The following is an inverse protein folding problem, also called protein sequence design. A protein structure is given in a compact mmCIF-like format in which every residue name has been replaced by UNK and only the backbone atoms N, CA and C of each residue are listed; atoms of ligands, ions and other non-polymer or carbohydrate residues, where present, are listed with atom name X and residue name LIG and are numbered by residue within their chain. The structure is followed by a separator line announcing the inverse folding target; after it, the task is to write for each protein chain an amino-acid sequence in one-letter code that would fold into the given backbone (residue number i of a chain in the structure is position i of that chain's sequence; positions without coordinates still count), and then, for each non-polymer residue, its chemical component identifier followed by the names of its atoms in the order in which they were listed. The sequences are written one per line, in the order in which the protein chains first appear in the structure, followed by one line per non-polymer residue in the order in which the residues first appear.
data_IF_258370060308
#
_entry.id   IF_258370060308
#
_cell.length_a   1.000
_cell.length_b   1.000
_cell.length_c   1.000
_cell.angle_alpha   90.00
_cell.angle_beta   90.00
_cell.angle_gamma   90.00
#
_symmetry.space_group_name_H-M   'P 1'
#
loop_
_entity.id
_entity.type
_entity.pdbx_description
1 polymer ?
#
# COMPACT_ATOMS: atom_id res chain seq x y z
N UNK A 1 10.18 4.30 12.11
CA UNK A 1 10.06 3.12 11.06
C UNK A 1 11.51 3.16 10.55
N UNK A 2 12.25 2.23 10.35
CA UNK A 2 13.29 2.35 9.26
C UNK A 2 12.98 2.23 8.08
N UNK A 3 14.46 2.82 7.16
CA UNK A 3 13.76 2.92 5.84
C UNK A 3 14.10 1.62 5.55
N UNK A 4 14.66 0.71 5.70
CA UNK A 4 14.19 -1.06 4.87
C UNK A 4 12.77 -1.39 5.09
N UNK A 5 12.21 -1.25 6.32
CA UNK A 5 10.76 -1.92 6.65
C UNK A 5 9.92 -0.44 5.51
N UNK A 6 10.50 0.80 5.34
CA UNK A 6 9.50 1.38 4.55
C UNK A 6 9.46 1.71 2.85
N UNK A 7 10.94 0.90 2.92
CA UNK A 7 10.86 0.47 1.39
C UNK A 7 10.28 -1.14 0.95
N UNK A 8 10.06 -1.58 1.84
CA UNK A 8 9.76 -3.32 1.66
C UNK A 8 7.71 -2.75 1.68
N UNK A 9 7.56 -1.69 2.44
CA UNK A 9 5.84 -1.64 2.58
C UNK A 9 5.58 -1.30 1.83
N UNK A 10 6.46 -0.09 1.07
CA UNK A 10 5.93 0.63 -0.31
C UNK A 10 6.32 -0.13 -1.68
N UNK A 11 6.39 -1.33 -1.54
CA UNK A 11 6.82 -1.80 -2.64
C UNK A 11 8.58 -1.59 -3.09
N UNK A 12 9.28 -0.96 -2.93
CA UNK A 12 10.26 -1.07 -3.65
C UNK A 12 11.51 -1.50 -3.03
N UNK A 13 12.45 -1.83 -3.95
CA UNK A 13 14.23 -2.48 -3.45
C UNK A 13 14.52 -1.25 -2.31
N UNK A 14 15.15 -1.37 -1.63
CA UNK A 14 15.97 -0.49 -0.75
C UNK A 14 17.11 -0.16 -1.44
N UNK A 15 17.66 -0.10 -2.79
CA UNK A 15 18.70 0.44 -3.23
C UNK A 15 17.99 1.26 -4.19
N UNK A 16 16.55 1.49 -4.33
CA UNK A 16 16.09 2.62 -5.25
C UNK A 16 15.95 3.74 -3.97
N UNK A 17 15.86 3.59 -3.16
CA UNK A 17 15.52 5.16 -1.87
C UNK A 17 16.77 5.98 -1.88
N UNK A 18 16.48 7.10 -2.67
CA UNK A 18 17.67 8.23 -2.13
C UNK A 18 17.67 8.51 -0.94
N UNK A 19 16.04 9.20 -0.55
CA UNK A 19 16.05 9.77 1.31
C UNK A 19 14.87 9.25 1.45
N UNK A 20 14.43 9.26 2.72
CA UNK A 20 13.31 8.82 3.69
C UNK A 20 13.37 10.19 4.60
N UNK A 21 12.61 10.68 4.82
CA UNK A 21 11.67 11.88 5.34
C UNK A 21 10.60 11.46 6.12
N UNK A 22 10.69 11.59 7.61
CA UNK A 22 9.27 11.38 9.15
C UNK A 22 8.76 12.76 8.74
N UNK A 23 7.67 12.68 8.26
CA UNK A 23 6.23 13.96 8.15
C UNK A 23 4.79 13.74 9.22
N UNK A 24 4.72 14.62 9.95
CA UNK A 24 3.28 14.33 10.90
C UNK A 24 2.38 13.69 10.01
N UNK A 25 2.14 12.45 10.50
CA UNK A 25 0.89 11.42 10.59
C UNK A 25 1.76 9.96 9.16
N UNK A 26 3.31 10.52 8.66
CA UNK A 26 3.58 9.63 7.81
C UNK A 26 5.11 9.64 7.46
N UNK A 27 5.12 9.13 6.10
CA UNK A 27 6.89 9.22 5.74
C UNK A 27 6.65 9.73 4.09
N UNK A 28 7.74 10.73 3.94
CA UNK A 28 8.18 10.71 2.71
C UNK A 28 9.22 9.63 2.28
N UNK A 29 9.43 8.88 1.04
CA UNK A 29 10.44 7.83 0.33
C UNK A 29 10.62 9.10 -1.07
N UNK A 30 11.81 9.23 -1.40
CA UNK A 30 12.27 9.59 -2.52
C UNK A 30 12.93 8.37 -3.11
N UNK A 31 12.23 7.88 -4.32
CA UNK A 31 13.04 6.89 -4.71
C UNK A 31 13.42 7.15 -6.56
N UNK A 32 14.55 6.95 -7.03
CA UNK A 32 15.53 6.93 -8.25
C UNK A 32 14.22 5.66 -8.97
N UNK A 33 13.62 5.62 -10.33
CA UNK A 33 12.83 4.75 -10.88
C UNK A 33 13.82 4.34 -11.95
N UNK A 34 15.17 4.94 -12.39
CA UNK A 34 16.02 4.32 -12.50
C UNK A 34 16.40 2.49 -12.11
N UNK A 35 16.25 2.28 -11.17
CA UNK A 35 16.88 1.57 -10.08
C UNK A 35 15.02 0.79 -9.95
N UNK A 36 14.44 1.07 -10.49
CA UNK A 36 13.03 0.41 -10.36
C UNK A 36 12.84 0.14 -11.73
N UNK A 37 12.63 -0.60 -13.13
CA UNK A 37 12.63 -0.22 -13.99
C UNK A 37 11.40 -1.18 -14.50
N UNK A 38 10.63 -1.69 -13.18
CA UNK A 38 9.10 -2.30 -13.62
C UNK A 38 8.04 -1.05 -13.12
N UNK A 39 8.15 -0.24 -11.85
CA UNK A 39 7.66 0.48 -11.58
C UNK A 39 7.74 1.86 -12.32
N UNK A 40 8.52 2.32 -13.07
CA UNK A 40 8.82 3.02 -14.06
C UNK A 40 7.78 2.76 -15.39
N UNK A 41 8.27 1.42 -15.59
CA UNK A 41 7.41 1.14 -17.08
C UNK A 41 5.77 0.97 -16.81
N UNK A 42 5.58 0.65 -15.72
CA UNK A 42 4.31 0.55 -14.96
C UNK A 42 3.23 2.20 -15.41
N UNK A 43 4.12 2.93 -14.24
CA UNK A 43 3.68 4.52 -14.23
C UNK A 43 3.48 5.25 -15.99
N UNK A 44 4.66 4.76 -17.20
CA UNK A 44 4.80 5.32 -17.90
C UNK A 44 3.49 4.62 -19.16
N UNK A 45 3.35 3.39 -18.67
CA UNK A 45 2.22 2.53 -19.37
C UNK A 45 0.67 2.55 -18.86
N UNK A 46 0.68 2.40 -17.57
CA UNK A 46 -1.04 2.46 -16.95
C UNK A 46 -1.63 3.98 -17.31
N UNK A 47 -0.72 5.06 -17.81
CA UNK A 47 -1.58 6.39 -17.96
C UNK A 47 -2.63 6.21 -19.39
N UNK A 48 -2.45 4.93 -19.87
CA UNK A 48 -3.15 4.42 -21.27
C UNK A 48 -3.53 3.00 -21.22
N UNK A 49 -4.09 2.63 -20.41
CA UNK A 49 -4.52 1.32 -20.55
C UNK A 49 -5.47 1.09 -19.28
N UNK A 50 -6.78 0.64 -19.31
CA UNK A 50 -7.60 -0.28 -18.38
C UNK A 50 -7.05 -1.01 -17.62
N UNK A 51 -6.47 -1.19 -16.77
CA UNK A 51 -6.01 -2.57 -16.59
C UNK A 51 -6.92 -3.67 -15.37
N UNK A 52 -6.94 -4.87 -15.68
CA UNK A 52 -7.93 -6.07 -14.87
C UNK A 52 -6.95 -6.22 -13.88
N UNK A 53 -7.19 -6.88 -13.00
CA UNK A 53 -7.24 -7.58 -11.89
C UNK A 53 -6.85 -9.18 -12.35
N UNK A 54 -6.02 -10.22 -12.10
CA UNK A 54 -6.49 -11.71 -12.68
C UNK A 54 -7.39 -12.01 -12.54
N UNK A 55 -8.31 -13.14 -13.28
CA UNK A 55 -8.95 -13.62 -13.40
C UNK A 55 -9.46 -14.46 -11.78
N UNK A 56 -10.82 -13.59 -11.41
CA UNK A 56 -10.99 -14.09 -10.26
C UNK A 56 -10.49 -13.29 -8.78
N UNK A 57 -9.61 -12.72 -8.82
CA UNK A 57 -9.50 -11.57 -7.84
C UNK A 57 -10.42 -10.64 -7.58
N UNK A 58 -10.58 -10.10 -6.70
CA UNK A 58 -11.71 -9.09 -5.62
C UNK A 58 -10.90 -8.30 -4.80
N UNK A 59 -10.82 -7.20 -5.28
CA UNK A 59 -10.25 -6.41 -4.18
C UNK A 59 -11.23 -4.71 -4.45
N UNK A 60 -12.36 -4.53 -3.24
CA UNK A 60 -13.13 -3.65 -3.51
C UNK A 60 -13.49 -3.13 -2.02
N UNK A 61 -13.45 -1.37 -2.44
CA UNK A 61 -13.64 -0.76 -1.42
C UNK A 61 -14.65 0.75 -1.72
N UNK A 62 -14.59 1.12 -0.45
CA UNK A 62 -15.43 2.58 -0.74
C UNK A 62 -14.07 3.22 0.10
N UNK A 63 -13.85 4.23 -0.34
CA UNK A 63 -13.05 5.29 -0.25
C UNK A 63 -13.84 7.10 0.02
N UNK A 64 -13.04 7.53 0.79
CA UNK A 64 -13.55 8.77 1.26
C UNK A 64 -12.32 10.14 1.46
N UNK A 65 -12.15 10.85 0.44
CA UNK A 65 -10.72 11.63 0.99
C UNK A 65 -11.99 12.90 1.58
N UNK A 66 -11.19 13.10 2.84
CA UNK A 66 -12.01 14.05 3.49
C UNK A 66 -12.88 14.69 3.34
N UNK A 67 -13.76 13.54 3.43
CA UNK A 67 -14.97 13.77 3.45
C UNK A 67 -16.03 13.85 2.39
N UNK A 68 -15.22 13.92 1.38
CA UNK A 68 -16.15 13.70 -0.46
C UNK A 68 -15.91 12.29 -0.48
N UNK A 69 -17.16 11.40 -1.13
CA UNK A 69 -16.44 10.19 -1.81
C UNK A 69 -15.43 10.50 -2.84
N UNK A 70 -14.44 9.11 -2.61
CA UNK A 70 -13.39 9.04 -4.13
C UNK A 70 -13.87 7.72 -4.79
N UNK A 71 -13.71 7.78 -5.98
CA UNK A 71 -13.88 6.35 -6.53
C UNK A 71 -12.74 5.60 -6.94
N UNK A 72 -12.35 4.91 -5.84
CA UNK A 72 -11.21 3.70 -5.75
C UNK A 72 -11.52 2.59 -6.69
N UNK A 73 -11.18 2.95 -8.18
CA UNK A 73 -12.05 1.55 -8.64
C UNK A 73 -9.71 0.89 -9.02
N UNK A 74 -9.88 -0.34 -8.64
CA UNK A 74 -8.62 -1.06 -8.99
C UNK A 74 -7.99 -1.34 -9.97
N UNK A 75 -7.07 -0.65 -10.51
CA UNK A 75 -6.69 -1.30 -11.80
C UNK A 75 -5.59 -1.83 -11.93
N UNK A 76 -4.79 -2.27 -10.63
CA UNK A 76 -3.77 -2.74 -10.28
C UNK A 76 -3.63 -3.84 -9.42
N UNK A 77 -3.33 -4.85 -9.48
CA UNK A 77 -2.68 -5.73 -7.87
C UNK A 77 -1.74 -6.16 -8.23
N UNK A 78 -0.71 -5.52 -6.89
CA UNK A 78 0.79 -6.04 -7.11
C UNK A 78 0.67 -6.85 -5.74
N UNK A 79 1.02 -8.17 -5.95
CA UNK A 79 0.91 -9.31 -4.73
C UNK A 79 2.17 -9.71 -4.79
N UNK A 80 3.19 -9.79 -3.66
CA UNK A 80 4.24 -10.34 -3.73
C UNK A 80 4.08 -11.03 -2.15
N UNK A 81 4.91 -12.63 -2.15
CA UNK A 81 5.28 -12.90 -0.50
C UNK A 81 6.59 -12.87 -1.07
N UNK A 82 7.05 -12.00 0.49
CA UNK A 82 8.28 -12.06 0.82
C UNK A 82 8.75 -13.24 2.14
N UNK A 83 9.89 -13.38 1.69
CA UNK A 83 10.08 -14.49 2.89
C UNK A 83 11.59 -14.13 3.29
N UNK A 84 12.13 -12.54 3.23
CA UNK A 84 12.85 -12.23 3.94
C UNK A 84 12.88 -11.16 5.00
N UNK A 85 12.03 -10.81 5.93
CA UNK A 85 11.79 -10.40 7.01
C UNK A 85 12.50 -11.03 8.40
N UNK A 86 13.48 -9.89 8.91
CA UNK A 86 14.15 -10.13 9.98
C UNK A 86 13.65 -9.56 11.27
N UNK A 87 12.90 -9.38 12.34
CA UNK A 87 12.15 -9.01 13.06
C UNK A 87 13.43 -8.42 13.99
N UNK A 88 14.65 -8.58 14.27
CA UNK A 88 15.92 -7.85 14.53
C UNK A 88 16.55 -9.28 15.59
N UNK A 89 16.06 -10.51 16.25
CA UNK A 89 16.09 -11.59 16.21
C UNK A 89 17.10 -12.56 15.48
N UNK A 90 18.18 -13.70 15.68
CA UNK A 90 19.08 -14.05 14.76
C UNK A 90 18.11 -15.22 13.96
N UNK A 91 16.93 -15.67 14.63
CA UNK A 91 15.83 -16.40 14.65
C UNK A 91 14.80 -16.37 13.50
N UNK A 92 14.80 -16.54 12.22
CA UNK A 92 13.70 -16.86 11.55
C UNK A 92 13.61 -15.56 10.46
N UNK A 93 13.26 -16.02 9.38
CA UNK A 93 12.63 -15.66 8.19
C UNK A 93 11.11 -15.72 8.47
N UNK A 94 10.47 -14.30 8.60
CA UNK A 94 8.49 -14.66 8.50
C UNK A 94 8.28 -14.44 7.17
N UNK A 95 7.26 -15.67 6.94
CA UNK A 95 6.90 -14.68 5.52
C UNK A 95 5.97 -13.99 5.89
N UNK A 96 5.75 -13.03 4.67
CA UNK A 96 4.38 -12.04 4.34
C UNK A 96 4.35 -11.92 2.85
N UNK A 97 3.00 -11.39 3.09
CA UNK A 97 2.63 -11.10 1.87
C UNK A 97 2.53 -9.42 1.92
N UNK A 98 2.94 -8.71 0.65
CA UNK A 98 2.81 -7.56 0.55
C UNK A 98 1.14 -7.30 -0.89
N UNK A 99 0.73 -6.80 -0.44
CA UNK A 99 -0.89 -6.68 -1.15
C UNK A 99 -0.88 -5.20 -1.55
N UNK A 100 -0.68 -4.54 -2.93
CA UNK A 100 -0.93 -3.15 -3.17
C UNK A 100 -2.43 -3.18 -3.72
N UNK A 101 -3.07 -2.64 -3.99
CA UNK A 101 -4.11 -1.98 -4.85
C UNK A 101 -4.32 -0.82 -5.24
N UNK A 102 -3.77 -0.57 -6.62
CA UNK A 102 -2.85 0.28 -7.54
C UNK A 102 -3.78 1.21 -7.63
N UNK A 103 -4.27 2.48 -8.53
CA UNK A 103 -4.83 3.19 -9.18
C UNK A 103 -3.78 3.95 -9.75
N UNK A 104 -4.09 4.67 -11.12
CA UNK A 104 -3.36 5.90 -11.78
C UNK A 104 -4.30 6.89 -12.40
N UNK A 105 -3.68 7.80 -13.00
CA UNK A 105 -4.10 8.57 -13.67
C UNK A 105 -5.44 8.16 -15.06
N UNK A 106 -6.07 8.84 -15.05
CA UNK A 106 -7.21 9.98 -14.32
C UNK A 106 -7.91 9.61 -12.88
N UNK A 107 -8.52 8.61 -12.59
CA UNK A 107 -8.61 8.17 -11.40
C UNK A 107 -7.96 7.99 -9.93
N UNK A 108 -6.92 8.10 -10.26
CA UNK A 108 -5.55 8.74 -9.07
C UNK A 108 -6.31 9.82 -8.33
N UNK A 109 -6.42 10.04 -6.53
CA UNK A 109 -6.41 11.11 -6.11
C UNK A 109 -5.35 12.22 -6.37
N UNK A 110 -6.17 13.44 -6.77
CA UNK A 110 -5.68 14.69 -6.97
C UNK A 110 -4.12 14.79 -8.13
N UNK A 111 -4.33 13.44 -9.02
CA UNK A 111 -3.47 13.33 -10.47
C UNK A 111 -1.89 12.87 -9.94
N UNK A 112 -2.30 12.36 -8.56
CA UNK A 112 -0.82 10.85 -8.31
C UNK A 112 -0.48 10.24 -9.39
N UNK A 113 0.63 10.34 -9.51
CA UNK A 113 1.15 9.03 -10.64
C UNK A 113 0.64 7.65 -10.52
N UNK A 114 1.08 7.47 -9.33
CA UNK A 114 0.02 6.19 -8.90
C UNK A 114 -0.53 6.40 -7.18
N UNK A 115 -1.65 5.95 -7.22
CA UNK A 115 -2.34 5.52 -5.69
C UNK A 115 -2.45 4.60 -5.35
N UNK A 116 -2.29 4.01 -4.23
CA UNK A 116 -2.38 2.71 -3.90
C UNK A 116 -2.62 2.72 -2.23
N UNK A 117 -3.75 1.67 -2.08
CA UNK A 117 -3.65 0.89 -0.35
C UNK A 117 -3.00 0.14 -0.35
N UNK A 118 -2.03 0.17 0.70
CA UNK A 118 -0.84 -1.09 0.68
C UNK A 118 -1.49 -2.05 1.92
N UNK A 119 -1.42 -3.06 2.14
CA UNK A 119 -1.39 -4.11 3.03
C UNK A 119 -0.01 -5.00 3.34
N UNK A 120 0.38 -4.91 4.30
CA UNK A 120 1.65 -5.79 4.91
C UNK A 120 1.24 -6.70 5.69
N UNK A 121 1.08 -8.44 5.76
CA UNK A 121 0.18 -9.23 6.39
C UNK A 121 1.16 -10.29 7.03
N UNK A 122 1.79 -10.81 7.84
CA UNK A 122 2.17 -12.32 7.85
C UNK A 122 1.43 -13.54 7.96
N UNK A 123 1.74 -14.52 7.81
CA UNK A 123 1.21 -15.84 7.35
C UNK A 123 0.53 -16.19 9.22
N UNK A 124 1.04 -15.49 10.23
CA UNK A 124 0.31 -15.37 11.40
C UNK A 124 -0.54 -14.89 11.65
N UNK A 125 -0.71 -13.71 10.67
CA UNK A 125 -2.36 -13.17 11.25
C UNK A 125 -3.51 -13.95 10.93
N UNK A 126 -3.50 -14.46 10.23
CA UNK A 126 -4.99 -15.66 9.91
C UNK A 126 -5.78 -16.02 10.81
N UNK A 127 -6.84 -15.37 11.53
CA UNK A 127 -8.20 -15.88 11.30
C UNK A 127 -8.42 -14.85 12.76
N UNK A 128 -7.74 -13.72 12.84
CA UNK A 128 -7.80 -12.22 14.24
C UNK A 128 -8.37 -11.33 13.16
N UNK A 129 -9.29 -10.58 13.84
CA UNK A 129 -9.81 -9.21 13.65
C UNK A 129 -8.55 -8.27 14.44
N UNK A 130 -8.27 -7.34 13.78
CA UNK A 130 -7.07 -6.60 13.85
C UNK A 130 -7.61 -5.16 14.28
N UNK A 131 -7.26 -3.97 15.51
CA UNK A 131 -7.77 -3.15 15.99
C UNK A 131 -6.48 -2.33 15.35
N UNK A 132 -6.63 -1.48 14.50
CA UNK A 132 -5.46 -0.99 13.82
C UNK A 132 -5.36 0.77 14.79
N UNK A 133 -6.03 0.81 16.03
CA UNK A 133 -5.84 1.94 16.31
C UNK A 133 -4.98 2.68 17.68
N UNK A 134 -4.44 1.08 17.95
CA UNK A 134 -2.91 0.74 18.84
C UNK A 134 -2.24 1.28 17.92
N UNK A 135 -0.83 1.58 18.67
CA UNK A 135 0.80 2.01 17.57
C UNK A 135 1.00 0.47 17.24
N UNK A 136 1.29 1.05 15.57
CA UNK A 136 1.77 0.31 14.58
C UNK A 136 2.89 -0.35 15.00
N UNK A 137 2.71 -1.61 15.27
CA UNK A 137 3.42 -2.79 15.15
C UNK A 137 3.69 -3.66 14.28
N UNK A 138 3.97 -3.52 13.31
CA UNK A 138 3.79 -3.96 12.19
C UNK A 138 4.21 -5.47 12.06
N UNK A 139 4.65 -5.77 13.21
CA UNK A 139 5.63 -7.72 14.00
C UNK A 139 3.48 -8.51 14.33
N UNK A 140 2.91 -7.69 15.37
CA UNK A 140 2.00 -7.86 16.03
C UNK A 140 0.61 -7.85 15.34
N UNK A 141 0.66 -6.93 14.38
CA UNK A 141 -0.71 -6.49 13.58
C UNK A 141 -0.37 -6.45 12.03
N UNK A 142 -1.26 -6.68 11.38
CA UNK A 142 -0.99 -6.21 9.58
C UNK A 142 -0.71 -4.69 10.08
N UNK A 143 -0.19 -4.36 8.94
CA UNK A 143 0.24 -2.62 8.64
C UNK A 143 -0.88 -2.82 7.29
N UNK A 144 -1.66 -1.32 7.68
CA UNK A 144 -2.21 -1.26 6.24
C UNK A 144 -1.93 0.99 6.02
N UNK A 145 -1.51 0.94 4.59
CA UNK A 145 -1.48 2.06 4.38
C UNK A 145 -2.03 2.61 3.40
N UNK A 146 -2.02 3.89 2.91
CA UNK A 146 -2.46 4.83 1.97
C UNK A 146 -1.41 5.38 1.17
N UNK A 147 -0.92 5.30 0.22
CA UNK A 147 0.05 5.96 -0.69
C UNK A 147 -0.36 6.67 -1.86
N UNK A 148 0.49 7.67 -2.31
CA UNK A 148 0.52 8.63 -3.06
C UNK A 148 1.94 9.02 -3.92
N UNK A 149 1.95 8.43 -5.21
CA UNK A 149 3.37 8.34 -5.75
C UNK A 149 3.58 9.74 -6.83
N UNK A 150 4.13 10.46 -6.85
CA UNK A 150 3.99 11.78 -7.39
C UNK A 150 5.54 11.99 -8.51
N UNK A 151 5.96 11.93 -9.44
CA UNK A 151 7.10 11.95 -10.46
C UNK A 151 7.53 13.49 -10.04
N UNK A 152 8.92 13.61 -9.55
CA UNK A 152 9.71 14.70 -9.00
C UNK A 152 10.70 15.22 -10.43
N UNK A 153 10.23 15.14 -11.42
CA UNK A 153 11.04 15.10 -12.89
C UNK A 153 10.86 13.50 -13.42
N UNK A 154 11.72 13.54 -14.40
CA UNK A 154 11.58 12.15 -15.31
C UNK A 154 11.88 10.73 -14.59
N UNK A 155 13.17 10.92 -13.75
CA UNK A 155 13.39 9.34 -13.12
C UNK A 155 13.07 9.07 -11.40
N UNK A 156 12.94 10.57 -10.86
CA UNK A 156 11.98 10.37 -9.59
C UNK A 156 11.28 10.20 -9.15
N UNK A 157 10.36 9.43 -8.46
CA UNK A 157 9.43 9.24 -7.89
C UNK A 157 9.40 9.45 -5.88
N UNK A 158 8.42 10.43 -6.14
CA UNK A 158 7.82 10.57 -4.52
C UNK A 158 6.41 9.74 -3.30
N UNK A 159 7.35 9.09 -3.38
CA UNK A 159 5.80 8.62 -1.96
C UNK A 159 5.67 8.82 -0.65
N UNK A 160 4.30 9.39 -1.03
CA UNK A 160 3.67 10.09 0.79
C UNK A 160 3.30 8.57 1.13
N UNK A 161 3.37 8.48 2.29
CA UNK A 161 2.84 7.26 2.89
C UNK A 161 2.28 7.68 4.30
N UNK A 162 0.89 7.38 4.43
CA UNK A 162 0.11 7.60 5.54
C UNK A 162 0.12 5.83 5.90
N UNK A 163 -0.23 5.84 7.56
CA UNK A 163 -0.34 4.59 7.64
C UNK A 163 -2.02 4.60 8.58
N UNK A 164 -2.54 3.62 8.63
CA UNK A 164 -4.03 3.44 9.16
C UNK A 164 -3.79 3.73 10.88
N UNK A 165 -4.76 4.56 11.63
CA UNK A 165 -4.30 4.86 12.75
C UNK A 165 -5.86 4.75 13.87
N UNK A 166 -6.94 3.96 12.98
CA UNK A 166 -8.09 3.50 13.55
C UNK A 166 -8.53 2.21 12.59
N UNK A 167 -9.69 1.68 12.78
CA UNK A 167 -10.15 0.82 11.91
C UNK A 167 -10.08 -0.62 12.67
N UNK A 168 -10.60 -1.72 11.81
CA UNK A 168 -10.26 -2.99 11.94
C UNK A 168 -9.59 -3.82 10.48
N UNK A 169 -9.35 -4.95 10.74
CA UNK A 169 -8.89 -5.33 9.96
C UNK A 169 -8.95 -6.62 9.99
N UNK A 170 -9.58 -7.80 8.91
CA UNK A 170 -9.49 -9.04 8.79
C UNK A 170 -8.60 -9.84 7.91
N UNK A 171 -7.96 -10.94 8.66
CA UNK A 171 -6.45 -11.46 7.42
C UNK A 171 -7.19 -12.96 7.44
N UNK A 172 -7.38 -13.72 6.63
CA UNK A 172 -7.54 -15.32 6.31
C UNK A 172 -6.21 -15.40 4.86
N UNK A 173 -5.80 -16.48 5.30
CA UNK A 173 -4.67 -17.28 4.23
C UNK A 173 -5.14 -18.98 4.32
N UNK A 174 -6.13 -18.92 2.86
CA UNK A 174 -5.89 -20.47 2.54
C UNK A 174 -5.16 -21.50 1.70
N UNK A 175 -4.46 -22.58 2.12
CA UNK A 175 -4.29 -22.96 0.81
C UNK A 175 -5.37 -23.61 -0.22
N UNK A 176 -5.12 -22.81 -1.78
CA UNK A 176 -6.53 -23.64 -2.57
C UNK A 176 -5.41 -24.79 -3.68
N UNK A 177 -4.09 -24.36 -3.16
CA UNK A 177 -3.22 -25.62 -3.96
C UNK A 177 -1.80 -25.75 -3.93
N UNK A 178 -0.99 -26.89 -4.26
CA UNK A 178 0.32 -27.31 -4.14
C UNK A 178 1.40 -25.81 -4.00
N UNK A 179 0.70 -24.87 -5.20
CA UNK A 179 1.75 -24.08 -5.43
C UNK A 179 0.86 -22.22 -5.09
N UNK A 180 -0.39 -22.24 -4.44
CA UNK A 180 -1.56 -20.97 -4.78
C UNK A 180 -1.98 -21.19 -3.33
N UNK A 181 -1.67 -19.84 -3.17
CA UNK A 181 -2.53 -19.01 -1.62
C UNK A 181 -3.76 -18.62 -1.64
N UNK A 182 -4.52 -18.62 -1.03
CA UNK A 182 -6.29 -17.72 -1.49
C UNK A 182 -6.00 -16.68 -0.17
N UNK A 183 -5.53 -15.69 -0.47
CA UNK A 183 -5.86 -14.82 0.43
C UNK A 183 -7.10 -13.47 0.31
N UNK A 184 -7.84 -14.17 1.53
CA UNK A 184 -9.00 -13.51 2.12
C UNK A 184 -8.92 -12.30 2.76
N UNK A 185 -10.26 -11.18 3.13
CA UNK A 185 -10.32 -10.76 4.18
C UNK A 185 -11.28 -9.29 3.78
N UNK A 186 -11.55 -8.62 4.92
CA UNK A 186 -11.88 -7.12 4.82
C UNK A 186 -11.40 -6.09 5.91
N UNK A 187 -12.13 -5.11 5.53
CA UNK A 187 -11.38 -4.02 6.90
C UNK A 187 -12.74 -3.54 6.73
N UNK A 188 -12.97 -2.17 7.86
CA UNK A 188 -14.15 -1.68 8.33
C UNK A 188 -13.85 -0.46 9.37
N UNK A 189 -14.27 0.89 8.91
CA UNK A 189 -13.83 2.22 9.88
C UNK A 189 -12.33 2.48 9.63
N UNK A 190 -11.51 2.03 8.56
CA UNK A 190 -10.24 2.58 8.87
C UNK A 190 -9.88 3.87 8.34
N UNK A 191 -9.21 4.69 9.19
CA UNK A 191 -8.70 5.99 8.54
C UNK A 191 -7.25 6.12 8.26
N UNK A 192 -6.75 6.65 7.63
CA UNK A 192 -5.69 7.54 7.39
C UNK A 192 -4.93 8.49 7.76
N UNK A 193 -4.71 9.41 8.35
CA UNK A 193 -3.92 10.88 8.20
C UNK A 193 -3.20 11.09 7.19
N UNK A 194 -3.51 11.83 5.96
CA UNK A 194 -2.61 12.01 5.48
C UNK A 194 -1.42 13.72 5.60
N UNK A 195 -0.20 13.38 5.37
CA UNK A 195 0.45 14.69 5.85
C UNK A 195 0.02 15.91 4.42
N UNK A 196 0.26 17.03 4.93
CA UNK A 196 0.40 18.23 3.86
C UNK A 196 0.91 17.59 2.74
N UNK A 197 0.65 17.22 1.25
CA UNK A 197 1.20 16.99 0.35
C UNK A 197 0.92 17.85 -0.92
N UNK A 198 0.34 19.27 -0.43
CA UNK A 198 0.66 20.94 -1.46
C UNK A 198 2.22 20.77 -1.81
N UNK A 199 3.12 20.48 -1.09
CA UNK A 199 5.01 21.16 -1.23
C UNK A 199 5.34 19.62 -2.06
N UNK A 200 4.96 18.64 -2.88
CA UNK A 200 5.06 17.69 -3.74
C UNK A 200 3.94 17.23 -5.20
N UNK A 201 2.52 18.20 -4.12
CA UNK A 201 1.72 17.67 -5.22
C UNK A 201 0.72 19.18 -4.95
N UNK A 202 0.99 19.97 -6.26
CA UNK A 202 0.15 21.67 -6.17
C UNK A 202 -1.53 20.91 -6.41
N UNK A 203 -1.57 20.08 -6.86
CA UNK A 203 -3.05 19.66 -7.27
C UNK A 203 -3.85 19.33 -5.49
N UNK A 204 -2.98 18.88 -4.30
CA UNK A 204 -3.40 18.44 -3.27
C UNK A 204 -3.84 19.49 -2.44
N UNK A 205 -4.51 19.23 -1.30
CA UNK A 205 -5.51 20.54 -0.55
C UNK A 205 -4.22 20.99 -0.20
N UNK A 206 -3.68 22.15 0.14
CA UNK A 206 -2.43 22.75 1.69
C UNK A 206 -3.05 22.80 2.23
N UNK A 207 -2.91 21.48 3.04
CA UNK A 207 -3.05 20.97 4.56
C UNK A 207 -3.37 19.90 4.83
N UNK A 208 -3.14 18.92 6.06
CA UNK A 208 -3.65 17.31 6.13
C UNK A 208 -5.04 17.02 5.78
N UNK A 209 -4.57 16.00 5.46
CA UNK A 209 -6.39 15.29 5.02
C UNK A 209 -6.82 14.08 5.53
N UNK A 210 -7.51 13.81 5.80
CA UNK A 210 -8.48 12.31 5.99
C UNK A 210 -8.40 11.54 4.96
N UNK A 211 -7.85 10.29 4.95
CA UNK A 211 -8.66 9.26 4.24
C UNK A 211 -9.56 8.21 4.88
N UNK A 212 -10.80 7.71 4.74
CA UNK A 212 -11.18 7.08 5.27
C UNK A 212 -11.76 5.95 4.07
N UNK A 213 -12.04 4.88 4.84
CA UNK A 213 -12.18 3.29 3.96
C UNK A 213 -13.20 2.82 4.95
N UNK A 214 -14.63 3.81 4.81
CA UNK A 214 -15.94 2.74 5.74
C UNK A 214 -15.62 1.38 5.91
N UNK A 215 -15.59 0.56 3.93
CA UNK A 215 -15.78 -0.97 4.59
C UNK A 215 -14.73 -1.13 3.17
N UNK A 216 -14.26 -2.51 3.52
CA UNK A 216 -13.65 -3.14 2.06
C UNK A 216 -13.59 -4.34 2.28
N UNK A 217 -13.13 -5.19 1.05
CA UNK A 217 -13.20 -6.76 1.15
C UNK A 217 -12.18 -7.32 -0.26
N UNK A 218 -11.63 -7.94 0.30
CA UNK A 218 -10.79 -8.58 -0.77
C UNK A 218 -10.65 -9.95 -0.81
N UNK A 219 -10.73 -10.59 -2.21
CA UNK A 219 -10.08 -12.05 -2.50
C UNK A 219 -9.34 -12.57 -3.33
N UNK A 220 -8.09 -13.00 -3.14
CA UNK A 220 -7.17 -12.67 -4.16
C UNK A 220 -6.23 -14.21 -4.05
N UNK A 221 -5.72 -14.72 -4.55
CA UNK A 221 -4.91 -16.01 -5.28
C UNK A 221 -3.38 -15.59 -5.63
N UNK A 222 -2.54 -15.53 -4.69
CA UNK A 222 -1.27 -15.77 -4.88
C UNK A 222 -0.38 -16.88 -4.80
N UNK A 223 0.86 -16.75 -5.71
CA UNK A 223 1.76 -18.30 -5.75
C UNK A 223 2.52 -18.03 -3.95
N UNK A 224 2.54 -19.41 -4.02
CA UNK A 224 3.70 -19.66 -2.50
C UNK A 224 4.98 -19.45 -3.11
#
# INVERSE_FOLDING_TARGET
MDVKTLATIAGVTLESVIDCEAVKGGHVLRIDLKKEPALHRLIKARSTMEAQLPDGDVFDVNCVLDGSPHAFTVESMDKYRTYGWVDGSDEGRVPAWRLRAQVYPPHSAYGASIEYIGLLVFDRHTGTVYDLSQPNDHMQRPSMSYVLGYLSGADILKFIIGYANAGNLEVNHDFESENQMRLTGAFADVRVNMPNCHEHLEQAPDREFVVQLPSGFYNLTGSL
#
